data_IF_470425441339
#
_entry.id   IF_470425441339
#
_cell.length_a   1.000
_cell.length_b   1.000
_cell.length_c   1.000
_cell.angle_alpha   90.00
_cell.angle_beta   90.00
_cell.angle_gamma   90.00
#
_symmetry.space_group_name_H-M   'P 1'
#
loop_
_entity.id
_entity.type
_entity.pdbx_description
1 polymer ?
#
# COMPACT_ATOMS: atom_id res chain seq x y z
N UNK A 1 17.50 8.32 9.74
CA UNK A 1 18.07 6.88 11.05
C UNK A 1 18.25 5.92 10.05
N UNK A 2 19.01 5.35 11.04
CA UNK A 2 20.08 3.93 10.25
C UNK A 2 19.86 3.01 10.77
N UNK A 3 19.11 1.56 10.44
CA UNK A 3 19.20 0.36 11.01
C UNK A 3 20.42 -0.66 11.23
N UNK A 4 20.67 -1.05 12.02
CA UNK A 4 21.91 -1.96 12.36
C UNK A 4 21.50 -3.50 12.52
N UNK A 5 21.70 -4.43 11.79
CA UNK A 5 21.02 -5.56 12.11
C UNK A 5 22.73 -6.21 12.55
N UNK A 6 21.79 -6.77 13.85
CA UNK A 6 23.17 -8.31 14.05
C UNK A 6 22.53 -9.23 14.07
N UNK A 7 23.47 -10.36 14.29
CA UNK A 7 23.32 -12.00 15.06
C UNK A 7 21.88 -12.05 16.06
N UNK A 8 21.25 -11.14 16.78
CA UNK A 8 20.48 -11.22 17.85
C UNK A 8 19.48 -10.39 17.30
N UNK A 9 19.29 -9.62 16.23
CA UNK A 9 18.36 -8.98 15.55
C UNK A 9 18.66 -7.70 15.09
N UNK A 10 17.47 -6.84 14.94
CA UNK A 10 17.22 -5.06 14.60
C UNK A 10 17.28 -4.47 15.31
N UNK A 11 18.11 -3.18 15.57
CA UNK A 11 18.57 -2.37 16.27
C UNK A 11 18.32 -0.86 15.62
N UNK A 12 17.55 -0.06 15.95
CA UNK A 12 17.22 1.15 15.41
C UNK A 12 18.32 2.22 15.89
N UNK A 13 19.44 3.38 15.31
CA UNK A 13 20.53 3.70 15.69
C UNK A 13 20.16 4.88 14.95
N UNK A 14 20.00 6.49 15.59
CA UNK A 14 19.69 7.83 15.19
C UNK A 14 19.75 8.66 16.07
N UNK A 15 19.30 10.06 16.02
CA UNK A 15 18.77 11.35 16.90
C UNK A 15 18.02 10.69 17.81
N UNK A 16 18.55 11.15 19.32
CA UNK A 16 17.71 10.65 20.51
C UNK A 16 16.37 11.60 20.61
N UNK A 17 15.33 11.64 19.68
CA UNK A 17 14.00 11.86 19.61
C UNK A 17 12.93 11.35 20.73
N UNK A 18 11.99 12.09 21.68
CA UNK A 18 11.51 11.45 22.59
C UNK A 18 10.68 10.30 22.78
N UNK A 19 10.04 10.71 21.03
CA UNK A 19 9.17 9.55 20.71
C UNK A 19 9.56 7.92 20.63
N UNK A 20 11.22 7.76 20.27
CA UNK A 20 11.91 6.66 19.78
C UNK A 20 12.04 6.21 21.07
N UNK A 21 12.21 7.19 21.87
CA UNK A 21 12.91 6.49 23.34
C UNK A 21 12.72 4.38 23.77
N UNK A 22 11.43 4.83 23.65
CA UNK A 22 10.43 3.30 24.20
C UNK A 22 10.52 2.39 22.78
N UNK A 23 10.93 2.75 21.96
CA UNK A 23 11.19 1.94 20.54
C UNK A 23 13.24 1.37 20.63
N UNK A 24 14.21 2.24 20.93
CA UNK A 24 15.32 2.07 20.79
C UNK A 24 16.16 1.88 22.47
N UNK A 25 15.03 2.14 23.26
CA UNK A 25 16.20 1.09 24.52
C UNK A 25 15.44 0.73 25.80
N UNK A 26 15.56 0.45 26.19
CA UNK A 26 14.86 -0.09 27.39
C UNK A 26 15.64 0.37 28.67
N UNK A 27 15.02 0.75 29.77
CA UNK A 27 15.56 1.56 30.92
C UNK A 27 15.76 -0.17 31.84
N UNK A 28 17.15 -0.45 31.96
CA UNK A 28 17.45 -1.17 33.35
C UNK A 28 16.45 -1.18 34.55
N UNK A 29 15.70 -2.03 34.61
CA UNK A 29 14.69 -1.46 35.84
C UNK A 29 16.14 -1.92 37.19
N UNK A 30 16.43 -0.83 37.84
CA UNK A 30 17.03 -1.22 38.73
C UNK A 30 16.73 -2.43 40.43
N UNK A 31 17.16 -3.06 39.49
CA UNK A 31 17.35 -4.16 40.71
C UNK A 31 16.17 -5.43 40.49
N UNK A 32 15.33 -5.84 39.61
CA UNK A 32 14.78 -6.70 39.39
C UNK A 32 15.30 -7.84 38.38
N UNK A 33 15.77 -9.21 39.01
CA UNK A 33 16.22 -10.45 38.69
C UNK A 33 15.35 -11.11 37.27
N UNK A 34 16.09 -12.33 37.18
CA UNK A 34 15.56 -12.79 35.46
C UNK A 34 14.30 -13.42 35.78
N UNK A 35 13.37 -12.87 35.00
CA UNK A 35 12.41 -13.69 34.95
C UNK A 35 12.51 -14.37 33.91
N UNK A 36 12.32 -15.13 34.01
CA UNK A 36 11.67 -16.84 33.25
C UNK A 36 11.43 -16.49 32.30
N UNK A 37 11.05 -16.44 30.64
CA UNK A 37 9.81 -16.52 29.48
C UNK A 37 9.43 -17.90 29.64
N UNK A 38 8.12 -17.67 30.51
CA UNK A 38 7.32 -18.55 30.30
C UNK A 38 5.83 -17.81 29.77
N UNK A 39 5.55 -18.65 28.33
CA UNK A 39 4.63 -18.12 27.51
C UNK A 39 3.23 -18.43 28.26
N UNK A 40 2.40 -17.23 27.60
CA UNK A 40 1.40 -17.22 28.32
C UNK A 40 0.21 -17.07 26.99
N UNK A 41 -0.74 -18.12 27.29
CA UNK A 41 -1.91 -18.52 26.06
C UNK A 41 -2.86 -16.86 26.23
N UNK A 42 -3.42 -16.65 25.27
CA UNK A 42 -4.28 -15.11 25.44
C UNK A 42 -4.89 -16.10 26.00
N UNK A 43 -6.37 -15.26 26.66
CA UNK A 43 -7.89 -14.60 26.06
C UNK A 43 -8.11 -13.45 26.24
N UNK A 44 -9.16 -13.49 25.15
CA UNK A 44 -10.35 -12.40 24.61
C UNK A 44 -10.74 -12.22 26.04
N UNK A 45 -10.45 -10.32 25.97
CA UNK A 45 -12.03 -9.48 26.22
C UNK A 45 -11.59 -8.02 26.49
N UNK A 46 -11.95 -7.21 25.70
CA UNK A 46 -12.59 -6.30 26.25
C UNK A 46 -11.82 -4.41 26.92
N UNK A 47 -11.88 -3.25 26.91
CA UNK A 47 -11.36 -2.37 26.66
C UNK A 47 -11.38 -1.16 28.14
N UNK A 48 -10.06 -1.02 28.77
CA UNK A 48 -9.96 0.05 29.31
C UNK A 48 -8.91 1.04 29.77
N UNK A 49 -8.72 2.29 29.59
CA UNK A 49 -7.69 3.15 29.76
C UNK A 49 -6.57 2.85 29.73
N UNK A 50 -6.12 3.70 28.68
CA UNK A 50 -4.76 4.04 28.17
C UNK A 50 -3.94 4.94 29.74
N UNK A 51 -3.21 5.10 29.99
CA UNK A 51 -2.66 5.78 30.65
C UNK A 51 -1.97 7.29 30.32
N UNK A 52 -2.63 8.37 30.90
CA UNK A 52 -2.30 9.29 30.57
C UNK A 52 -0.48 9.89 31.14
N UNK A 53 0.51 9.31 30.05
CA UNK A 53 1.80 9.09 30.36
C UNK A 53 2.18 11.00 30.71
N UNK A 54 2.17 11.57 31.90
CA UNK A 54 2.58 13.03 32.10
C UNK A 54 4.23 12.83 32.43
N UNK A 55 4.95 13.83 31.51
CA UNK A 55 6.93 13.54 31.58
C UNK A 55 7.06 14.00 33.25
N UNK A 56 7.34 13.19 33.56
CA UNK A 56 8.62 13.58 34.96
C UNK A 56 9.57 13.82 34.32
N UNK A 57 10.40 14.91 34.80
CA UNK A 57 11.52 15.75 34.51
C UNK A 57 12.10 15.70 35.45
N UNK A 58 12.56 14.09 35.21
CA UNK A 58 13.56 13.46 36.54
C UNK A 58 14.94 12.85 35.48
N UNK A 59 16.54 13.30 35.31
CA UNK A 59 17.14 12.90 35.18
C UNK A 59 17.95 11.84 35.44
N UNK A 60 17.33 10.92 35.31
CA UNK A 60 17.81 9.31 35.36
C UNK A 60 19.06 9.24 34.34
N UNK A 61 20.27 9.38 34.91
CA UNK A 61 21.08 8.81 34.47
C UNK A 61 21.53 7.26 34.28
N UNK A 62 20.13 6.51 34.19
CA UNK A 62 19.99 4.95 34.35
C UNK A 62 20.75 4.42 32.45
N UNK A 63 21.72 3.45 32.92
CA UNK A 63 21.99 3.17 31.65
C UNK A 63 21.47 2.54 30.28
N UNK A 64 21.24 3.09 29.32
CA UNK A 64 20.39 3.14 28.70
C UNK A 64 20.57 1.64 27.44
N UNK A 65 20.01 0.55 27.84
CA UNK A 65 20.59 -0.56 27.03
C UNK A 65 19.97 -0.52 26.17
N UNK A 66 20.92 -1.01 24.51
CA UNK A 66 20.11 -1.07 23.43
C UNK A 66 18.93 -2.26 23.37
N UNK A 67 17.79 -1.60 23.24
CA UNK A 67 16.66 -2.75 22.55
C UNK A 67 16.60 -3.03 21.23
N UNK A 68 16.74 -4.69 21.41
CA UNK A 68 17.00 -5.54 19.68
C UNK A 68 15.78 -5.80 19.96
N UNK A 69 14.50 -6.56 18.43
CA UNK A 69 13.22 -6.42 18.52
C UNK A 69 13.35 -7.27 16.88
N UNK A 70 12.79 -8.33 16.57
CA UNK A 70 12.36 -8.77 15.69
C UNK A 70 11.70 -8.05 14.98
N UNK A 71 12.33 -7.78 12.98
CA UNK A 71 11.63 -6.81 12.23
C UNK A 71 10.43 -6.65 12.02
N UNK A 72 9.31 -7.60 12.44
CA UNK A 72 7.79 -7.00 12.55
C UNK A 72 7.55 -6.34 13.80
N UNK A 73 8.06 -6.78 14.80
CA UNK A 73 7.54 -5.83 16.17
C UNK A 73 8.22 -4.82 16.13
N UNK A 74 9.23 -4.67 15.48
CA UNK A 74 9.97 -3.17 15.55
C UNK A 74 9.27 -2.33 14.25
N UNK A 75 8.90 -2.80 12.98
CA UNK A 75 8.08 -2.15 12.50
C UNK A 75 6.80 -1.24 12.90
N UNK A 76 6.17 -2.68 13.33
CA UNK A 76 4.82 -1.99 14.29
C UNK A 76 4.89 -1.36 15.50
N UNK A 77 6.27 -1.34 16.31
CA UNK A 77 6.67 -0.07 17.00
C UNK A 77 6.62 0.98 16.29
N UNK A 78 7.67 1.44 15.31
CA UNK A 78 7.98 2.79 13.96
C UNK A 78 6.54 3.24 14.19
N UNK A 79 5.32 2.20 13.47
CA UNK A 79 4.26 2.89 12.45
C UNK A 79 3.10 3.22 14.33
N UNK A 80 3.54 2.95 15.32
CA UNK A 80 2.72 3.13 16.61
C UNK A 80 3.28 4.16 16.89
N UNK A 81 4.41 4.81 16.69
CA UNK A 81 4.98 6.09 17.01
C UNK A 81 4.90 7.07 15.69
N UNK A 82 3.85 6.64 14.83
CA UNK A 82 3.87 7.50 13.69
C UNK A 82 5.08 7.40 12.31
N UNK A 83 5.84 7.10 12.76
CA UNK A 83 7.08 6.54 11.27
C UNK A 83 6.77 5.28 10.38
N UNK A 84 5.89 5.69 9.48
CA UNK A 84 5.89 4.81 8.36
C UNK A 84 6.97 5.01 7.61
N UNK A 85 7.29 4.06 7.33
CA UNK A 85 8.59 3.47 6.42
C UNK A 85 8.05 3.21 4.89
N UNK A 86 8.32 4.50 4.16
CA UNK A 86 7.85 4.15 2.63
C UNK A 86 8.87 3.86 2.05
N UNK A 87 9.05 2.60 1.69
CA UNK A 87 10.27 2.19 0.42
C UNK A 87 10.71 2.80 -0.45
N UNK A 88 11.76 2.84 -0.64
CA UNK A 88 12.61 3.89 -1.61
C UNK A 88 12.68 2.79 -3.39
N UNK A 89 12.74 3.52 -4.21
CA UNK A 89 12.99 2.85 -5.08
C UNK A 89 14.46 2.12 -5.00
N UNK A 90 15.40 2.87 -4.44
CA UNK A 90 16.65 2.56 -4.09
C UNK A 90 16.78 0.43 -3.60
N UNK A 91 15.45 0.83 -2.37
CA UNK A 91 15.27 -0.68 -1.34
C UNK A 91 14.75 -1.73 -1.97
N UNK A 92 14.73 -1.27 -3.80
CA UNK A 92 14.45 -2.68 -4.92
C UNK A 92 15.93 -3.67 -5.10
N UNK A 93 16.91 -2.85 -4.80
CA UNK A 93 18.08 -3.82 -4.33
C UNK A 93 18.26 -4.80 -3.84
N UNK A 94 17.46 -4.63 -2.34
CA UNK A 94 17.52 -5.59 -1.65
C UNK A 94 15.88 -6.74 -1.59
N UNK A 95 15.30 -6.45 -2.76
CA UNK A 95 14.00 -7.19 -2.98
C UNK A 95 14.24 -8.45 -3.81
N UNK A 96 14.59 -9.39 -3.69
CA UNK A 96 14.54 -10.71 -5.10
C UNK A 96 13.00 -10.60 -5.70
N UNK A 97 13.74 -10.75 -7.09
CA UNK A 97 12.74 -10.33 -8.19
C UNK A 97 11.59 -9.65 -7.92
N UNK A 98 12.06 -8.39 -7.61
CA UNK A 98 11.28 -7.02 -7.60
C UNK A 98 12.34 -6.35 -8.17
N UNK A 99 11.35 -5.23 -9.50
CA UNK A 99 11.72 -4.52 -10.42
C UNK A 99 11.05 -3.26 -10.59
N UNK A 100 11.25 -1.70 -10.01
CA UNK A 100 10.62 -0.57 -10.15
C UNK A 100 9.91 -0.61 -11.23
N UNK A 101 8.86 0.10 -11.67
CA UNK A 101 8.04 -0.06 -12.66
C UNK A 101 8.89 1.56 -13.29
N UNK A 102 8.61 1.35 -14.27
CA UNK A 102 9.11 2.57 -15.16
C UNK A 102 8.45 4.17 -14.83
N UNK A 103 8.88 4.76 -14.50
CA UNK A 103 8.01 6.34 -14.35
C UNK A 103 7.13 6.81 -15.08
N UNK A 104 7.39 6.38 -16.35
CA UNK A 104 6.31 6.92 -17.50
C UNK A 104 5.08 5.97 -17.71
N UNK A 105 5.08 4.69 -16.84
CA UNK A 105 4.28 3.51 -17.04
C UNK A 105 3.30 3.74 -15.73
N UNK A 106 4.38 4.30 -15.00
CA UNK A 106 3.69 4.87 -13.50
C UNK A 106 2.62 6.39 -13.71
N UNK A 107 3.10 7.42 -13.81
CA UNK A 107 2.71 8.43 -14.36
C UNK A 107 1.20 8.26 -15.23
N UNK A 108 1.71 7.23 -16.12
CA UNK A 108 0.39 7.05 -17.04
C UNK A 108 -0.98 6.50 -16.26
N UNK A 109 -0.98 5.11 -15.54
CA UNK A 109 -1.40 4.69 -14.58
C UNK A 109 -2.38 5.63 -13.92
N UNK A 110 -1.52 6.38 -13.06
CA UNK A 110 -1.98 6.81 -12.16
C UNK A 110 -2.85 8.55 -12.48
N UNK A 111 -2.17 8.64 -14.17
CA UNK A 111 -3.21 9.92 -14.44
C UNK A 111 -4.67 8.99 -15.32
N UNK A 112 -4.75 7.92 -15.48
CA UNK A 112 -5.94 7.45 -16.26
C UNK A 112 -6.93 6.71 -14.59
N UNK A 113 -6.41 6.12 -13.79
CA UNK A 113 -6.77 5.89 -12.61
C UNK A 113 -7.39 7.01 -11.76
N UNK A 114 -6.34 8.30 -11.79
CA UNK A 114 -7.27 9.13 -10.77
C UNK A 114 -8.82 10.10 -11.68
N UNK A 115 -8.32 10.17 -13.00
CA UNK A 115 -9.84 10.21 -13.80
C UNK A 115 -11.27 9.53 -13.34
N UNK A 116 -11.21 8.47 -12.83
CA UNK A 116 -11.78 7.25 -13.03
C UNK A 116 -11.82 6.93 -11.11
N UNK A 117 -10.90 7.33 -10.54
CA UNK A 117 -11.46 6.96 -8.95
C UNK A 117 -12.68 7.43 -8.11
N UNK A 118 -13.54 8.52 -8.78
CA UNK A 118 -14.64 8.82 -8.13
C UNK A 118 -15.86 7.68 -8.40
N UNK A 119 -15.81 6.34 -9.27
CA UNK A 119 -16.96 5.47 -9.63
C UNK A 119 -16.17 4.02 -9.42
N UNK A 120 -14.74 3.84 -9.51
CA UNK A 120 -14.03 2.51 -9.67
C UNK A 120 -13.53 2.32 -8.13
N UNK A 121 -13.58 1.20 -7.55
CA UNK A 121 -12.76 1.02 -6.73
C UNK A 121 -11.37 0.47 -7.46
N UNK A 122 -10.18 0.90 -6.79
CA UNK A 122 -8.98 0.33 -7.58
C UNK A 122 -8.21 -0.55 -6.59
N UNK A 123 -7.67 -1.67 -6.83
CA UNK A 123 -6.96 -2.71 -6.27
C UNK A 123 -5.37 -2.70 -7.39
N UNK A 124 -4.31 -2.92 -6.84
CA UNK A 124 -3.05 -3.52 -7.52
C UNK A 124 -3.50 -4.57 -7.50
N UNK A 125 -2.18 -5.28 -8.24
CA UNK A 125 -2.69 -6.69 -8.53
C UNK A 125 -0.89 -7.36 -8.07
N UNK A 126 -1.03 -8.54 -7.27
CA UNK A 126 0.24 -9.33 -7.11
C UNK A 126 0.48 -10.06 -8.46
N UNK A 127 0.64 -9.94 -9.05
CA UNK A 127 1.02 -10.23 -10.77
C UNK A 127 2.33 -8.77 -10.74
N UNK A 128 2.61 -7.91 -10.32
CA UNK A 128 3.35 -6.75 -10.63
C UNK A 128 4.79 -7.06 -10.72
N UNK A 129 5.05 -8.03 -9.61
CA UNK A 129 6.19 -8.48 -9.36
C UNK A 129 6.80 -9.40 -10.56
N UNK A 130 5.64 -10.34 -11.41
CA UNK A 130 6.02 -10.89 -12.30
C UNK A 130 6.34 -10.15 -14.04
N UNK A 131 5.24 -9.19 -13.64
CA UNK A 131 5.38 -8.17 -15.12
C UNK A 131 7.27 -7.32 -15.51
N UNK A 132 7.14 -7.37 -16.50
CA UNK A 132 8.44 -5.98 -17.13
C UNK A 132 7.98 -4.84 -16.25
N UNK A 133 8.69 -3.78 -16.27
CA UNK A 133 8.59 -2.93 -15.71
C UNK A 133 7.80 -1.87 -16.25
N UNK A 134 8.08 -1.68 -17.79
CA UNK A 134 6.83 -0.84 -18.62
C UNK A 134 5.68 -1.35 -18.38
N UNK A 135 5.66 -2.89 -17.57
CA UNK A 135 4.04 -3.38 -17.41
C UNK A 135 3.47 -2.78 -16.04
N UNK A 136 2.24 -2.60 -15.43
CA UNK A 136 1.43 -2.21 -14.33
C UNK A 136 0.58 -3.08 -14.69
N UNK A 137 -0.17 -3.98 -13.82
CA UNK A 137 -1.45 -4.63 -13.74
C UNK A 137 -2.08 -4.04 -12.64
N UNK A 138 -3.50 -3.65 -12.71
CA UNK A 138 -4.63 -3.09 -11.94
C UNK A 138 -5.76 -3.94 -11.79
N UNK A 139 -6.38 -3.84 -11.03
CA UNK A 139 -7.78 -4.51 -10.82
C UNK A 139 -9.12 -2.67 -10.50
N UNK A 140 -9.93 -2.77 -11.50
CA UNK A 140 -10.95 -1.94 -11.28
C UNK A 140 -12.22 -2.53 -11.38
N UNK A 141 -12.97 -1.74 -10.34
CA UNK A 141 -14.56 -2.75 -9.82
C UNK A 141 -15.63 -1.64 -10.33
N UNK A 142 -16.30 -1.15 -10.64
CA UNK A 142 -17.65 -0.37 -10.66
C UNK A 142 -17.95 -0.22 -8.98
N UNK A 143 -17.75 0.66 -8.36
CA UNK A 143 -18.84 1.12 -7.11
C UNK A 143 -19.61 2.69 -6.64
N UNK A 144 -20.38 2.48 -7.88
CA UNK A 144 -21.28 3.99 -8.31
C UNK A 144 -21.65 4.24 -6.72
N UNK A 145 -22.19 3.22 -5.52
CA UNK A 145 -22.85 3.44 -4.45
C UNK A 145 -21.74 3.74 -3.04
N UNK A 146 -20.52 3.76 -3.86
CA UNK A 146 -19.40 4.02 -2.51
C UNK A 146 -19.53 2.84 -1.50
N UNK A 147 -19.69 1.69 -1.75
CA UNK A 147 -19.82 0.24 -0.99
C UNK A 147 -18.55 0.27 0.09
N UNK A 148 -18.28 0.01 0.83
CA UNK A 148 -17.25 -0.21 1.60
C UNK A 148 -16.51 -1.80 1.50
N UNK A 149 -15.54 -1.83 0.90
CA UNK A 149 -14.72 -3.38 0.12
C UNK A 149 -14.77 -4.44 1.55
N UNK A 150 -15.57 -5.23 1.84
CA UNK A 150 -15.63 -6.36 2.53
C UNK A 150 -14.45 -7.23 2.10
N UNK A 151 -13.34 -7.74 2.48
CA UNK A 151 -12.61 -8.80 2.44
C UNK A 151 -13.10 -9.82 2.56
N UNK A 152 -14.11 -10.05 3.58
CA UNK A 152 -14.87 -11.69 3.98
C UNK A 152 -15.74 -11.78 2.26
N UNK A 153 -16.02 -11.07 2.13
CA UNK A 153 -17.41 -11.41 0.96
C UNK A 153 -16.58 -12.61 -0.52
N UNK A 154 -16.97 -13.68 -0.23
CA UNK A 154 -16.52 -14.32 -1.92
C UNK A 154 -16.42 -13.62 -3.28
N UNK A 155 -17.99 -13.19 -3.44
CA UNK A 155 -18.00 -12.55 -4.95
C UNK A 155 -17.38 -11.00 -4.85
N UNK A 156 -16.70 -10.36 -4.01
CA UNK A 156 -16.35 -9.58 -4.20
C UNK A 156 -15.01 -9.49 -5.55
N UNK A 157 -14.54 -10.49 -5.50
CA UNK A 157 -13.30 -10.54 -6.43
C UNK A 157 -14.07 -10.66 -7.75
N UNK A 158 -14.88 -10.88 -8.09
CA UNK A 158 -15.87 -11.62 -9.05
C UNK A 158 -15.83 -10.27 -9.90
N UNK A 159 -16.27 -9.25 -9.90
CA UNK A 159 -16.47 -7.98 -10.36
C UNK A 159 -15.48 -7.27 -10.93
N UNK A 160 -14.25 -7.96 -10.42
CA UNK A 160 -13.10 -7.10 -10.94
C UNK A 160 -12.60 -6.88 -11.92
N UNK A 161 -12.49 -6.07 -12.78
CA UNK A 161 -11.50 -6.03 -14.38
C UNK A 161 -10.05 -6.32 -14.28
N UNK A 162 -9.10 -6.82 -15.28
CA UNK A 162 -7.72 -6.43 -14.93
C UNK A 162 -7.46 -5.50 -16.00
N UNK A 163 -6.64 -4.80 -15.50
CA UNK A 163 -6.16 -3.35 -16.58
C UNK A 163 -4.59 -3.65 -16.89
N UNK A 164 -3.85 -3.21 -18.01
CA UNK A 164 -2.77 -3.56 -18.02
C UNK A 164 -2.54 -1.99 -18.28
N UNK A 165 -1.16 -1.38 -18.04
CA UNK A 165 -0.90 -0.44 -18.69
C UNK A 165 0.41 -0.58 -19.06
N UNK A 166 0.89 0.65 -19.88
CA UNK A 166 1.87 0.47 -21.13
C UNK A 166 2.36 2.18 -20.71
N UNK A 167 3.68 2.65 -21.03
CA UNK A 167 4.03 4.01 -20.76
C UNK A 167 2.91 4.81 -22.18
N UNK A 168 2.32 4.40 -23.05
CA UNK A 168 1.78 5.00 -24.03
C UNK A 168 0.27 4.54 -24.42
N UNK A 169 -0.20 3.24 -23.32
CA UNK A 169 -1.35 2.50 -23.71
C UNK A 169 -1.82 2.00 -22.67
N UNK A 170 -3.05 1.37 -22.26
CA UNK A 170 -4.24 0.64 -21.83
C UNK A 170 -5.03 -0.16 -22.24
N UNK A 171 -4.95 -1.54 -21.77
CA UNK A 171 -6.03 -2.57 -22.42
C UNK A 171 -6.30 -3.95 -20.87
N UNK A 172 -7.74 -3.63 -20.80
CA UNK A 172 -8.10 -5.09 -20.49
C UNK A 172 -7.52 -6.34 -20.63
N UNK A 173 -7.37 -7.29 -19.36
CA UNK A 173 -6.82 -8.48 -19.80
C UNK A 173 -7.88 -9.73 -18.64
N UNK A 174 -7.41 -10.84 -19.16
CA UNK A 174 -8.33 -12.13 -18.73
C UNK A 174 -7.66 -12.55 -17.46
N UNK A 175 -6.44 -11.21 -16.67
CA UNK A 175 -5.49 -11.94 -15.88
C UNK A 175 -6.34 -11.59 -14.08
N UNK A 176 -6.78 -12.87 -13.89
CA UNK A 176 -7.40 -12.75 -12.25
C UNK A 176 -6.17 -13.00 -11.86
N UNK A 177 -6.42 -12.68 -10.17
CA UNK A 177 -5.59 -12.64 -8.87
C UNK A 177 -5.52 -14.16 -8.86
N UNK A 178 -6.03 -14.87 -8.79
CA UNK A 178 -5.79 -16.99 -8.60
C UNK A 178 -4.92 -17.70 -9.88
N UNK A 179 -5.08 -17.12 -11.02
CA UNK A 179 -4.75 -17.60 -11.91
C UNK A 179 -3.15 -16.95 -12.34
N UNK A 180 -2.40 -17.91 -13.80
CA UNK A 180 -1.29 -16.70 -14.16
C UNK A 180 -1.64 -16.06 -14.75
N UNK A 181 -0.12 -14.83 -14.62
CA UNK A 181 -0.68 -13.49 -15.29
C UNK A 181 -0.90 -13.61 -16.66
N UNK A 182 -1.63 -13.31 -17.41
CA UNK A 182 -2.07 -13.16 -19.08
C UNK A 182 -1.86 -11.77 -19.20
N UNK A 183 -0.93 -11.36 -20.40
CA UNK A 183 -0.61 -9.98 -20.62
C UNK A 183 -0.99 -9.29 -21.95
N UNK A 184 -2.14 -10.87 -22.31
CA UNK A 184 -2.59 -10.87 -23.79
C UNK A 184 -3.91 -9.64 -23.56
N UNK A 185 -4.40 -9.09 -24.26
CA UNK A 185 -5.77 -8.24 -24.37
C UNK A 185 -6.86 -9.62 -24.31
N UNK A 186 -7.69 -8.96 -23.55
CA UNK A 186 -9.19 -9.59 -23.61
C UNK A 186 -9.62 -9.69 -25.26
N UNK A 187 -10.39 -10.68 -25.95
CA UNK A 187 -10.57 -10.74 -27.23
C UNK A 187 -11.97 -9.93 -27.15
N UNK A 188 -11.60 -9.56 -28.25
CA UNK A 188 -11.97 -8.08 -28.97
C UNK A 188 -11.98 -6.92 -28.40
N UNK A 189 -10.97 -6.52 -27.83
CA UNK A 189 -10.15 -5.69 -26.69
C UNK A 189 -9.10 -5.44 -27.64
N UNK A 190 -8.73 -3.75 -27.59
CA UNK A 190 -7.52 -2.90 -27.96
C UNK A 190 -6.72 -2.70 -27.17
N UNK A 191 -5.60 -2.44 -27.70
CA UNK A 191 -4.64 -1.49 -26.54
C UNK A 191 -4.66 0.43 -26.89
N UNK A 192 -5.72 1.14 -26.57
CA UNK A 192 -5.65 2.84 -26.19
C UNK A 192 -4.84 3.30 -26.12
N UNK A 193 -4.60 4.45 -26.09
CA UNK A 193 -4.21 5.50 -25.37
C UNK A 193 -4.41 5.83 -24.40
N UNK A 194 -5.26 5.81 -23.59
CA UNK A 194 -6.32 6.15 -22.09
C UNK A 194 -7.18 4.56 -21.65
N UNK A 195 -6.95 4.65 -20.29
CA UNK A 195 -8.38 3.75 -20.07
C UNK A 195 -9.94 4.26 -20.07
N UNK A 196 -10.01 5.56 -20.61
CA UNK A 196 -11.33 6.10 -20.83
C UNK A 196 -11.57 5.48 -22.05
N UNK A 197 -10.95 5.69 -23.05
CA UNK A 197 -11.09 4.95 -24.68
C UNK A 197 -11.06 3.44 -24.31
N UNK A 198 -10.32 2.80 -23.69
CA UNK A 198 -10.91 1.52 -23.19
C UNK A 198 -12.24 1.06 -22.63
N UNK A 199 -12.64 2.00 -22.07
CA UNK A 199 -14.31 1.71 -21.71
C UNK A 199 -14.74 2.21 -22.86
N UNK A 200 -14.65 3.22 -23.24
CA UNK A 200 -15.79 3.92 -24.49
C UNK A 200 -15.67 2.68 -25.75
N UNK A 201 -14.71 2.01 -25.99
CA UNK A 201 -14.67 1.16 -27.15
C UNK A 201 -14.94 -0.31 -26.86
N UNK A 202 -14.76 -0.57 -25.45
CA UNK A 202 -15.26 -2.17 -24.88
C UNK A 202 -16.21 -2.90 -25.67
N UNK A 203 -16.22 -4.06 -26.42
CA UNK A 203 -17.13 -4.77 -26.80
C UNK A 203 -18.57 -5.43 -26.05
N UNK A 204 -18.31 -5.47 -24.52
CA UNK A 204 -19.17 -5.97 -23.96
C UNK A 204 -19.98 -4.23 -22.87
N UNK A 205 -20.34 -3.73 -23.91
CA UNK A 205 -20.81 -2.23 -23.71
C UNK A 205 -21.97 -2.47 -22.19
N UNK A 206 -21.68 -1.66 -20.72
CA UNK A 206 -22.43 -1.97 -20.17
C UNK A 206 -23.60 -1.19 -20.35
N UNK A 207 -25.15 -1.90 -19.78
CA UNK A 207 -26.10 -0.81 -20.29
C UNK A 207 -26.19 0.58 -19.83
N UNK A 208 -25.83 0.90 -18.94
CA UNK A 208 -25.06 2.05 -18.23
C UNK A 208 -24.03 2.96 -18.49
N UNK A 209 -23.39 2.61 -19.91
CA UNK A 209 -21.88 2.90 -19.69
C UNK A 209 -22.52 4.81 -20.17
N UNK A 210 -22.96 5.14 -21.18
CA UNK A 210 -23.51 6.47 -21.38
C UNK A 210 -23.31 7.30 -20.10
N UNK A 211 -24.00 7.21 -18.75
CA UNK A 211 -24.23 7.27 -17.64
C UNK A 211 -22.86 7.66 -16.82
N UNK A 212 -22.02 6.50 -16.78
CA UNK A 212 -20.90 6.34 -16.96
C UNK A 212 -20.06 7.45 -17.34
N UNK A 213 -19.75 7.48 -18.34
CA UNK A 213 -19.09 8.57 -19.34
C UNK A 213 -19.34 9.92 -18.59
N UNK A 214 -20.61 10.16 -18.88
CA UNK A 214 -21.15 11.28 -18.25
C UNK A 214 -20.80 11.83 -16.83
N UNK A 215 -20.80 10.92 -15.90
CA UNK A 215 -20.09 11.22 -14.75
C UNK A 215 -18.72 11.28 -14.86
N UNK A 216 -17.97 10.56 -15.71
CA UNK A 216 -16.69 10.79 -15.77
C UNK A 216 -16.23 12.11 -16.75
N UNK A 217 -17.09 12.89 -17.03
CA UNK A 217 -17.00 14.71 -17.66
C UNK A 217 -16.40 15.22 -16.65
N UNK A 218 -14.89 15.58 -16.71
CA UNK A 218 -14.40 16.86 -16.15
C UNK A 218 -15.02 17.54 -15.57
N UNK A 219 -15.58 18.18 -14.59
CA UNK A 219 -16.16 19.43 -14.18
C UNK A 219 -15.14 20.21 -13.11
N UNK A 220 -14.39 21.55 -12.89
CA UNK A 220 -14.10 22.14 -12.33
C UNK A 220 -13.15 21.66 -10.82
N UNK A 221 -15.01 20.88 -10.11
CA UNK A 221 -14.87 20.19 -8.99
C UNK A 221 -14.31 18.77 -9.24
N UNK A 222 -13.94 18.62 -10.10
CA UNK A 222 -13.45 16.82 -10.42
C UNK A 222 -11.70 16.87 -10.50
N UNK A 223 -11.42 18.22 -11.10
CA UNK A 223 -9.95 18.67 -11.30
C UNK A 223 -9.19 18.54 -10.32
N UNK A 224 -9.80 18.71 -9.06
CA UNK A 224 -9.18 18.87 -7.69
C UNK A 224 -8.77 17.59 -7.05
N UNK A 225 -10.14 16.75 -7.04
CA UNK A 225 -10.17 15.94 -6.75
C UNK A 225 -9.11 14.74 -7.39
N UNK A 226 -9.33 14.97 -8.98
CA UNK A 226 -8.36 13.73 -9.18
C UNK A 226 -6.67 14.13 -9.09
N UNK A 227 -6.62 15.25 -9.26
CA UNK A 227 -5.19 15.89 -8.72
C UNK A 227 -4.60 15.06 -6.77
N UNK A 228 -5.51 15.40 -6.08
CA UNK A 228 -5.18 15.19 -4.79
C UNK A 228 -5.17 13.33 -5.23
N UNK A 229 -6.50 12.48 -5.77
CA UNK A 229 -6.13 10.96 -6.11
C UNK A 229 -4.45 10.39 -6.35
N UNK A 230 -4.20 11.57 -7.47
CA UNK A 230 -2.92 11.66 -8.41
C UNK A 230 -1.86 11.38 -7.20
N UNK A 231 -1.75 12.34 -6.79
CA UNK A 231 -0.66 12.51 -5.75
C UNK A 231 -0.53 12.00 -4.71
N UNK A 232 -1.94 11.50 -4.39
CA UNK A 232 -2.11 9.97 -3.17
C UNK A 232 -1.17 9.10 -3.74
N UNK A 233 -1.84 8.64 -4.84
CA UNK A 233 -1.34 7.49 -5.16
C UNK A 233 0.31 7.08 -5.56
N UNK A 234 0.85 8.50 -6.40
CA UNK A 234 2.02 8.50 -6.37
C UNK A 234 2.94 8.62 -5.01
N UNK A 235 2.42 9.54 -4.35
CA UNK A 235 2.86 9.37 -2.97
C UNK A 235 2.88 7.71 -2.01
N UNK A 236 2.04 7.01 -2.63
CA UNK A 236 1.72 5.70 -1.80
C UNK A 236 2.89 4.82 -2.73
N UNK A 237 2.83 4.79 -3.79
CA UNK A 237 3.63 4.14 -4.68
C UNK A 237 2.73 2.85 -4.76
N UNK A 238 1.86 2.97 -5.53
CA UNK A 238 0.31 2.41 -5.76
C UNK A 238 0.57 0.76 -5.94
N UNK A 239 1.39 1.25 -7.44
CA UNK A 239 2.22 0.25 -8.41
C UNK A 239 3.87 0.11 -8.17
N UNK A 240 4.20 0.37 -7.39
CA UNK A 240 5.67 0.58 -7.06
C UNK A 240 5.51 -0.89 -6.10
N UNK A 241 4.95 -1.07 -5.39
CA UNK A 241 5.46 -2.32 -4.02
C UNK A 241 4.77 -3.93 -3.93
N UNK A 242 3.69 -4.28 -5.18
CA UNK A 242 2.54 -5.18 -5.09
C UNK A 242 3.32 -6.03 -5.88
#
# INVERSE_FOLDING_TARGET
>A
MQFVISEDGLRLKGPDLPELRGVMFTFAADGGGPEDTRRVEHPLASPRNQPKITPRSGDTTGERVPRIRSPATLLRELRDCGLNLMPEDEDAEFLDGYTPKDPETLARAYSDLSEIAGYYDVASSRHNKKLPKEQALLRVRENPLFEQFDPLDPDCDTDYQAVLFYPDKACFTPSLELQPVKTDPLPNHCTHASLYLCYERAPDQPANQAEILQRLEVTCTNVRFVEAVRQTMQLMGLLSFV
#
